data_IF_871002663999
#
_entry.id   IF_871002663999
#
_cell.length_a   1.000
_cell.length_b   1.000
_cell.length_c   1.000
_cell.angle_alpha   90.00
_cell.angle_beta   90.00
_cell.angle_gamma   90.00
#
_symmetry.space_group_name_H-M   'P 1'
#
loop_
_entity.id
_entity.type
_entity.pdbx_description
1 polymer ?
2 polymer ?
3 non-polymer ?
4 non-polymer ?
5 water ?
#
# COMPACT_ATOMS: atom_id res chain seq x y z
N UNK A 1 -15.44 -31.64 8.03
CA UNK A 1 -16.51 -30.66 8.09
C UNK A 1 -17.08 -30.35 6.70
N UNK A 2 -16.22 -29.97 5.74
CA UNK A 2 -16.73 -29.58 4.43
C UNK A 2 -17.02 -30.76 3.52
N UNK A 3 -18.26 -30.89 3.08
CA UNK A 3 -18.66 -31.95 2.16
C UNK A 3 -18.40 -31.50 0.73
N UNK A 4 -17.59 -32.26 0.00
CA UNK A 4 -17.14 -31.85 -1.32
C UNK A 4 -17.58 -32.81 -2.43
N UNK A 5 -18.14 -33.95 -2.03
CA UNK A 5 -18.51 -34.98 -3.00
C UNK A 5 -20.00 -34.98 -3.28
N UNK A 6 -20.36 -34.86 -4.55
CA UNK A 6 -21.74 -34.97 -4.98
C UNK A 6 -22.10 -36.45 -5.12
N UNK A 7 -23.26 -36.72 -5.68
CA UNK A 7 -23.75 -38.09 -5.78
C UNK A 7 -22.74 -38.98 -6.52
N UNK A 8 -22.32 -38.55 -7.71
CA UNK A 8 -21.44 -39.38 -8.54
C UNK A 8 -20.05 -39.54 -7.93
N UNK A 9 -19.48 -38.45 -7.42
CA UNK A 9 -18.12 -38.49 -6.89
C UNK A 9 -18.02 -39.49 -5.74
N UNK A 10 -19.10 -39.65 -4.99
CA UNK A 10 -19.11 -40.61 -3.88
C UNK A 10 -18.89 -42.04 -4.38
N UNK A 11 -19.24 -42.30 -5.63
CA UNK A 11 -19.08 -43.63 -6.22
C UNK A 11 -17.66 -43.88 -6.72
N UNK A 12 -16.83 -42.84 -6.70
CA UNK A 12 -15.45 -42.95 -7.12
C UNK A 12 -14.52 -42.35 -6.06
N UNK A 13 -15.00 -42.32 -4.83
CA UNK A 13 -14.24 -41.73 -3.73
C UNK A 13 -12.86 -42.37 -3.59
N UNK A 14 -12.76 -43.65 -3.93
CA UNK A 14 -11.50 -44.38 -3.80
C UNK A 14 -10.43 -43.79 -4.70
N UNK A 15 -10.72 -43.74 -6.00
CA UNK A 15 -9.79 -43.16 -6.97
C UNK A 15 -9.44 -41.73 -6.61
N UNK A 16 -10.45 -40.95 -6.24
CA UNK A 16 -10.24 -39.56 -5.87
C UNK A 16 -9.32 -39.46 -4.65
N UNK A 17 -9.59 -40.28 -3.64
CA UNK A 17 -8.74 -40.32 -2.45
C UNK A 17 -7.32 -40.72 -2.82
N UNK A 18 -7.21 -41.71 -3.70
CA UNK A 18 -5.91 -42.20 -4.15
C UNK A 18 -5.08 -41.05 -4.72
N UNK A 19 -5.70 -40.27 -5.60
CA UNK A 19 -5.02 -39.16 -6.26
C UNK A 19 -4.61 -38.07 -5.27
N UNK A 20 -5.56 -37.67 -4.42
CA UNK A 20 -5.31 -36.63 -3.43
C UNK A 20 -4.13 -36.98 -2.55
N UNK A 21 -4.02 -38.25 -2.18
CA UNK A 21 -2.97 -38.71 -1.27
C UNK A 21 -1.60 -38.41 -1.85
N UNK A 22 -1.45 -38.61 -3.15
CA UNK A 22 -0.20 -38.34 -3.83
C UNK A 22 0.16 -36.85 -3.75
N UNK A 23 -0.85 -36.00 -3.84
CA UNK A 23 -0.63 -34.57 -3.78
C UNK A 23 -0.13 -34.18 -2.39
N UNK A 24 -0.77 -34.73 -1.37
CA UNK A 24 -0.41 -34.42 0.01
C UNK A 24 1.01 -34.88 0.33
N UNK A 25 1.45 -35.95 -0.35
CA UNK A 25 2.79 -36.49 -0.13
C UNK A 25 3.84 -35.64 -0.84
N UNK A 26 3.43 -34.51 -1.41
CA UNK A 26 4.35 -33.63 -2.10
C UNK A 26 4.62 -34.07 -3.52
N UNK A 27 4.28 -35.31 -3.83
CA UNK A 27 4.48 -35.84 -5.18
C UNK A 27 3.51 -35.16 -6.14
N UNK A 28 3.68 -33.84 -6.30
CA UNK A 28 2.76 -33.04 -7.09
C UNK A 28 2.92 -33.32 -8.59
N UNK A 29 3.93 -34.10 -8.94
CA UNK A 29 4.19 -34.39 -10.34
C UNK A 29 3.20 -35.42 -10.86
N UNK A 30 3.14 -36.58 -10.21
CA UNK A 30 2.30 -37.67 -10.67
C UNK A 30 0.85 -37.52 -10.19
N UNK A 31 0.63 -36.64 -9.21
CA UNK A 31 -0.71 -36.36 -8.74
C UNK A 31 -1.52 -35.60 -9.80
N UNK A 32 -0.83 -34.76 -10.56
CA UNK A 32 -1.44 -34.07 -11.67
C UNK A 32 -1.97 -35.09 -12.67
N UNK A 33 -1.06 -35.92 -13.18
CA UNK A 33 -1.42 -36.93 -14.16
C UNK A 33 -2.54 -37.81 -13.63
N UNK A 34 -2.54 -38.04 -12.33
CA UNK A 34 -3.59 -38.86 -11.70
C UNK A 34 -4.95 -38.18 -11.81
N UNK A 35 -5.01 -36.89 -11.48
CA UNK A 35 -6.27 -36.16 -11.57
C UNK A 35 -6.61 -35.87 -13.04
N UNK A 36 -5.59 -35.68 -13.86
CA UNK A 36 -5.81 -35.51 -15.30
C UNK A 36 -6.46 -36.76 -15.87
N UNK A 37 -6.08 -37.92 -15.34
CA UNK A 37 -6.67 -39.19 -15.77
C UNK A 37 -8.13 -39.29 -15.32
N UNK A 38 -8.39 -38.88 -14.09
CA UNK A 38 -9.75 -38.91 -13.55
C UNK A 38 -10.63 -37.90 -14.29
N UNK A 39 -10.06 -36.76 -14.65
CA UNK A 39 -10.80 -35.75 -15.40
C UNK A 39 -11.18 -36.33 -16.76
N UNK A 40 -10.25 -37.01 -17.42
CA UNK A 40 -10.52 -37.61 -18.72
C UNK A 40 -11.59 -38.68 -18.60
N UNK A 41 -11.52 -39.45 -17.52
CA UNK A 41 -12.43 -40.56 -17.31
C UNK A 41 -13.79 -40.05 -16.83
N UNK A 42 -13.77 -39.07 -15.94
CA UNK A 42 -14.99 -38.48 -15.40
C UNK A 42 -15.03 -36.98 -15.62
N UNK A 43 -15.27 -36.55 -16.87
CA UNK A 43 -15.18 -35.14 -17.24
C UNK A 43 -16.20 -34.23 -16.56
N UNK A 44 -17.11 -34.81 -15.79
CA UNK A 44 -18.12 -34.03 -15.06
C UNK A 44 -17.88 -34.05 -13.55
N UNK A 45 -16.84 -34.75 -13.09
CA UNK A 45 -16.55 -34.82 -11.66
C UNK A 45 -16.03 -33.47 -11.16
N UNK A 46 -16.77 -32.84 -10.23
CA UNK A 46 -16.21 -31.62 -9.63
C UNK A 46 -14.94 -31.89 -8.83
N UNK A 47 -14.94 -32.95 -8.03
CA UNK A 47 -13.83 -33.22 -7.13
C UNK A 47 -12.58 -33.58 -7.92
N UNK A 48 -12.75 -34.28 -9.02
CA UNK A 48 -11.63 -34.61 -9.89
C UNK A 48 -11.06 -33.34 -10.51
N UNK A 49 -11.95 -32.42 -10.86
CA UNK A 49 -11.55 -31.15 -11.46
C UNK A 49 -10.83 -30.28 -10.44
N UNK A 50 -11.39 -30.22 -9.24
CA UNK A 50 -10.80 -29.45 -8.15
C UNK A 50 -9.44 -30.01 -7.79
N UNK A 51 -9.31 -31.33 -7.89
CA UNK A 51 -8.04 -31.99 -7.66
C UNK A 51 -7.01 -31.50 -8.66
N UNK A 52 -7.37 -31.53 -9.93
CA UNK A 52 -6.49 -31.03 -10.98
C UNK A 52 -6.06 -29.59 -10.69
N UNK A 53 -7.03 -28.75 -10.32
CA UNK A 53 -6.77 -27.35 -10.04
C UNK A 53 -5.75 -27.17 -8.92
N UNK A 54 -5.94 -27.94 -7.84
CA UNK A 54 -5.07 -27.84 -6.67
C UNK A 54 -3.63 -28.24 -6.98
N UNK A 55 -3.45 -29.29 -7.77
CA UNK A 55 -2.11 -29.74 -8.14
C UNK A 55 -1.43 -28.70 -9.02
N UNK A 56 -2.17 -28.14 -9.97
CA UNK A 56 -1.67 -27.06 -10.81
C UNK A 56 -1.23 -25.88 -9.94
N UNK A 57 -1.95 -25.67 -8.84
CA UNK A 57 -1.62 -24.60 -7.92
C UNK A 57 -0.25 -24.86 -7.30
N UNK A 58 -0.08 -26.05 -6.73
CA UNK A 58 1.18 -26.42 -6.10
C UNK A 58 2.31 -26.37 -7.13
N UNK A 59 2.02 -26.83 -8.33
CA UNK A 59 3.01 -26.85 -9.40
C UNK A 59 3.46 -25.43 -9.70
N UNK A 60 2.54 -24.48 -9.60
CA UNK A 60 2.87 -23.07 -9.79
C UNK A 60 3.81 -22.59 -8.70
N UNK A 61 3.68 -23.17 -7.51
CA UNK A 61 4.55 -22.82 -6.40
C UNK A 61 5.95 -23.40 -6.62
N UNK A 62 6.00 -24.70 -6.90
CA UNK A 62 7.27 -25.36 -7.17
C UNK A 62 8.00 -24.68 -8.33
N UNK A 63 7.31 -24.54 -9.46
CA UNK A 63 7.89 -23.98 -10.66
C UNK A 63 8.00 -22.46 -10.61
N UNK A 64 7.14 -21.82 -9.81
CA UNK A 64 7.12 -20.36 -9.75
C UNK A 64 6.76 -19.78 -11.12
N UNK A 65 5.78 -20.41 -11.77
CA UNK A 65 5.31 -19.97 -13.09
C UNK A 65 3.93 -19.34 -13.03
N UNK A 66 3.75 -18.23 -13.74
CA UNK A 66 2.49 -17.51 -13.79
C UNK A 66 1.52 -18.17 -14.76
N UNK A 67 2.05 -18.78 -15.81
CA UNK A 67 1.22 -19.44 -16.83
C UNK A 67 0.53 -20.68 -16.29
N UNK A 68 1.24 -21.45 -15.48
CA UNK A 68 0.64 -22.65 -14.90
C UNK A 68 -0.35 -22.24 -13.82
N UNK A 69 -0.05 -21.16 -13.11
CA UNK A 69 -0.98 -20.64 -12.13
C UNK A 69 -2.18 -20.05 -12.87
N UNK A 70 -1.93 -19.35 -13.96
CA UNK A 70 -3.01 -18.85 -14.81
C UNK A 70 -3.88 -20.01 -15.25
N UNK A 71 -3.24 -21.15 -15.51
CA UNK A 71 -3.96 -22.37 -15.87
C UNK A 71 -4.80 -22.88 -14.73
N UNK A 72 -4.24 -22.86 -13.52
CA UNK A 72 -4.96 -23.28 -12.34
C UNK A 72 -6.16 -22.38 -12.10
N UNK A 73 -5.99 -21.08 -12.38
CA UNK A 73 -7.08 -20.13 -12.18
C UNK A 73 -8.27 -20.54 -13.04
N UNK A 74 -7.99 -20.98 -14.27
CA UNK A 74 -9.06 -21.39 -15.18
C UNK A 74 -9.66 -22.71 -14.74
N UNK A 75 -8.82 -23.62 -14.26
CA UNK A 75 -9.31 -24.92 -13.81
C UNK A 75 -10.22 -24.73 -12.61
N UNK A 76 -9.90 -23.76 -11.76
CA UNK A 76 -10.73 -23.46 -10.61
C UNK A 76 -12.10 -22.98 -11.06
N UNK A 77 -12.15 -22.25 -12.16
CA UNK A 77 -13.42 -21.79 -12.69
C UNK A 77 -14.13 -22.93 -13.40
N UNK A 78 -13.35 -23.82 -14.02
CA UNK A 78 -13.90 -24.99 -14.67
C UNK A 78 -14.78 -25.76 -13.68
N UNK A 79 -14.32 -25.86 -12.45
CA UNK A 79 -15.05 -26.58 -11.41
C UNK A 79 -16.46 -26.00 -11.26
N UNK A 80 -16.57 -24.69 -11.38
CA UNK A 80 -17.83 -24.00 -11.18
C UNK A 80 -18.77 -24.19 -12.36
N UNK A 81 -18.22 -24.56 -13.50
CA UNK A 81 -19.00 -24.74 -14.73
C UNK A 81 -19.66 -26.11 -14.75
N UNK A 82 -19.06 -27.07 -14.08
CA UNK A 82 -19.58 -28.43 -14.05
C UNK A 82 -20.94 -28.49 -13.34
N UNK A 83 -21.71 -29.55 -13.59
CA UNK A 83 -23.03 -29.68 -12.95
C UNK A 83 -22.95 -30.27 -11.54
N UNK A 84 -23.98 -29.99 -10.75
CA UNK A 84 -24.14 -30.62 -9.44
C UNK A 84 -22.89 -30.48 -8.57
N UNK A 85 -22.39 -29.25 -8.47
CA UNK A 85 -21.20 -28.98 -7.64
C UNK A 85 -21.65 -28.64 -6.22
N UNK A 86 -21.18 -29.40 -5.21
CA UNK A 86 -21.51 -29.08 -3.82
C UNK A 86 -21.13 -27.66 -3.44
N UNK A 87 -21.91 -27.04 -2.56
CA UNK A 87 -21.72 -25.64 -2.21
C UNK A 87 -20.34 -25.41 -1.62
N UNK A 88 -19.94 -26.22 -0.65
CA UNK A 88 -18.66 -26.07 0.01
C UNK A 88 -17.51 -26.09 -1.00
N UNK A 89 -17.60 -27.02 -1.96
CA UNK A 89 -16.58 -27.13 -2.99
C UNK A 89 -16.64 -25.95 -3.97
N UNK A 90 -17.86 -25.53 -4.28
CA UNK A 90 -18.08 -24.38 -5.15
C UNK A 90 -17.43 -23.13 -4.55
N UNK A 91 -17.70 -22.89 -3.28
CA UNK A 91 -17.16 -21.73 -2.58
C UNK A 91 -15.62 -21.79 -2.51
N UNK A 92 -15.09 -22.94 -2.09
CA UNK A 92 -13.64 -23.12 -1.99
C UNK A 92 -12.91 -22.83 -3.29
N UNK A 93 -13.41 -23.40 -4.37
CA UNK A 93 -12.73 -23.32 -5.66
C UNK A 93 -12.69 -21.87 -6.18
N UNK A 94 -13.79 -21.15 -6.00
CA UNK A 94 -13.87 -19.78 -6.52
C UNK A 94 -13.13 -18.81 -5.62
N UNK A 95 -13.15 -19.06 -4.32
CA UNK A 95 -12.39 -18.22 -3.39
C UNK A 95 -10.92 -18.26 -3.75
N UNK A 96 -10.38 -19.47 -3.91
CA UNK A 96 -8.97 -19.64 -4.23
C UNK A 96 -8.63 -19.01 -5.57
N UNK A 97 -9.59 -19.00 -6.48
CA UNK A 97 -9.38 -18.36 -7.77
C UNK A 97 -9.12 -16.88 -7.53
N UNK A 98 -10.04 -16.22 -6.84
CA UNK A 98 -9.88 -14.82 -6.50
C UNK A 98 -8.54 -14.55 -5.85
N UNK A 99 -8.24 -15.31 -4.80
CA UNK A 99 -7.00 -15.17 -4.07
C UNK A 99 -5.81 -15.08 -5.01
N UNK A 100 -5.69 -16.08 -5.89
CA UNK A 100 -4.58 -16.15 -6.83
C UNK A 100 -4.65 -15.07 -7.91
N UNK A 101 -5.85 -14.70 -8.31
CA UNK A 101 -6.01 -13.61 -9.27
C UNK A 101 -5.48 -12.31 -8.67
N UNK A 102 -5.67 -12.14 -7.36
CA UNK A 102 -5.13 -10.98 -6.65
C UNK A 102 -3.62 -11.10 -6.50
N UNK A 103 -3.14 -12.33 -6.41
CA UNK A 103 -1.70 -12.60 -6.36
C UNK A 103 -1.04 -12.18 -7.67
N UNK A 104 -1.72 -12.42 -8.79
CA UNK A 104 -1.17 -12.10 -10.10
C UNK A 104 -1.43 -10.65 -10.48
N UNK A 105 -2.30 -9.99 -9.75
CA UNK A 105 -2.63 -8.60 -10.03
C UNK A 105 -3.83 -8.46 -10.96
N UNK A 106 -4.56 -9.55 -11.15
CA UNK A 106 -5.78 -9.51 -11.96
C UNK A 106 -6.94 -9.04 -11.08
N UNK A 107 -6.77 -7.86 -10.49
CA UNK A 107 -7.73 -7.32 -9.55
C UNK A 107 -9.09 -7.12 -10.20
N UNK A 108 -9.08 -6.65 -11.44
CA UNK A 108 -10.31 -6.47 -12.19
C UNK A 108 -11.02 -7.81 -12.33
N UNK A 109 -10.26 -8.85 -12.64
CA UNK A 109 -10.80 -10.18 -12.80
C UNK A 109 -11.24 -10.81 -11.48
N UNK A 110 -10.47 -10.52 -10.43
CA UNK A 110 -10.80 -11.01 -9.10
C UNK A 110 -12.11 -10.42 -8.61
N UNK A 111 -12.47 -9.24 -9.12
CA UNK A 111 -13.72 -8.59 -8.72
C UNK A 111 -14.92 -9.35 -9.25
N UNK A 112 -14.90 -9.66 -10.55
CA UNK A 112 -16.00 -10.39 -11.17
C UNK A 112 -16.22 -11.73 -10.49
N UNK A 113 -15.12 -12.33 -10.04
CA UNK A 113 -15.17 -13.59 -9.31
C UNK A 113 -15.86 -13.41 -7.96
N UNK A 114 -15.54 -12.31 -7.29
CA UNK A 114 -16.10 -12.03 -5.97
C UNK A 114 -17.57 -11.64 -6.10
N UNK A 115 -17.90 -10.92 -7.17
CA UNK A 115 -19.29 -10.57 -7.43
C UNK A 115 -20.11 -11.83 -7.66
N UNK A 116 -19.51 -12.78 -8.36
CA UNK A 116 -20.17 -14.04 -8.64
C UNK A 116 -20.37 -14.82 -7.35
N UNK A 117 -19.37 -14.79 -6.47
CA UNK A 117 -19.44 -15.50 -5.20
C UNK A 117 -20.57 -14.96 -4.32
N UNK A 118 -20.77 -13.65 -4.36
CA UNK A 118 -21.81 -13.01 -3.57
C UNK A 118 -23.18 -13.25 -4.18
N UNK A 119 -23.21 -13.39 -5.50
CA UNK A 119 -24.43 -13.73 -6.20
C UNK A 119 -24.85 -15.17 -5.89
N UNK A 120 -23.85 -16.06 -5.80
CA UNK A 120 -24.10 -17.47 -5.57
C UNK A 120 -24.40 -17.77 -4.10
N UNK A 121 -23.84 -16.97 -3.20
CA UNK A 121 -24.06 -17.15 -1.78
C UNK A 121 -24.47 -15.83 -1.14
N UNK A 122 -25.72 -15.41 -1.36
CA UNK A 122 -26.20 -14.09 -0.93
C UNK A 122 -26.28 -13.91 0.59
N UNK A 123 -26.15 -15.00 1.34
CA UNK A 123 -26.26 -14.94 2.80
C UNK A 123 -24.91 -14.91 3.49
N UNK A 124 -23.85 -15.22 2.75
CA UNK A 124 -22.51 -15.26 3.31
C UNK A 124 -21.96 -13.85 3.47
N UNK A 125 -21.84 -13.41 4.72
CA UNK A 125 -21.31 -12.10 5.05
C UNK A 125 -19.83 -11.98 4.69
N UNK A 126 -19.05 -13.01 5.00
CA UNK A 126 -17.61 -12.97 4.80
C UNK A 126 -17.26 -12.76 3.32
N UNK A 127 -18.12 -13.21 2.42
CA UNK A 127 -17.89 -13.03 1.01
C UNK A 127 -18.18 -11.59 0.60
N UNK A 128 -19.20 -11.00 1.21
CA UNK A 128 -19.50 -9.59 0.95
C UNK A 128 -18.30 -8.75 1.40
N UNK A 129 -17.73 -9.11 2.54
CA UNK A 129 -16.54 -8.42 3.05
C UNK A 129 -15.39 -8.53 2.05
N UNK A 130 -15.14 -9.75 1.56
CA UNK A 130 -14.06 -9.97 0.59
C UNK A 130 -14.33 -9.20 -0.69
N UNK A 131 -15.59 -9.11 -1.08
CA UNK A 131 -15.97 -8.28 -2.22
C UNK A 131 -15.56 -6.84 -1.95
N UNK A 132 -15.79 -6.38 -0.72
CA UNK A 132 -15.43 -5.03 -0.33
C UNK A 132 -13.95 -4.76 -0.55
N UNK A 133 -13.13 -5.74 -0.17
CA UNK A 133 -11.70 -5.63 -0.36
C UNK A 133 -11.38 -5.56 -1.84
N UNK A 134 -12.08 -6.37 -2.63
CA UNK A 134 -11.91 -6.36 -4.07
C UNK A 134 -12.05 -4.97 -4.63
N UNK A 135 -13.00 -4.21 -4.11
CA UNK A 135 -13.23 -2.84 -4.57
C UNK A 135 -12.12 -1.91 -4.10
N UNK A 136 -11.63 -2.15 -2.89
CA UNK A 136 -10.59 -1.30 -2.30
C UNK A 136 -9.26 -1.46 -3.03
N UNK A 137 -9.00 -2.64 -3.58
CA UNK A 137 -7.73 -2.91 -4.25
C UNK A 137 -7.69 -2.29 -5.65
N UNK A 138 -8.83 -1.81 -6.14
CA UNK A 138 -8.86 -1.13 -7.43
C UNK A 138 -9.11 0.36 -7.23
N UNK A 139 -9.10 0.81 -5.98
CA UNK A 139 -9.32 2.20 -5.67
C UNK A 139 -10.77 2.64 -5.80
N UNK A 140 -11.69 1.67 -5.77
CA UNK A 140 -13.11 1.97 -5.91
C UNK A 140 -13.76 2.09 -4.53
N UNK A 141 -13.41 3.16 -3.81
CA UNK A 141 -13.90 3.33 -2.46
C UNK A 141 -15.41 3.51 -2.40
N UNK A 142 -15.99 4.04 -3.46
CA UNK A 142 -17.43 4.29 -3.49
C UNK A 142 -18.20 2.98 -3.39
N UNK A 143 -17.81 2.01 -4.21
CA UNK A 143 -18.51 0.73 -4.23
C UNK A 143 -18.17 -0.10 -3.01
N UNK A 144 -16.98 0.09 -2.46
CA UNK A 144 -16.58 -0.63 -1.25
C UNK A 144 -17.42 -0.17 -0.06
N UNK A 145 -17.69 1.13 -0.01
CA UNK A 145 -18.49 1.71 1.06
C UNK A 145 -19.91 1.13 1.03
N UNK A 146 -20.51 1.08 -0.15
CA UNK A 146 -21.84 0.50 -0.32
C UNK A 146 -21.88 -0.92 0.23
N UNK A 147 -20.86 -1.70 -0.09
CA UNK A 147 -20.80 -3.10 0.31
C UNK A 147 -20.80 -3.23 1.83
N UNK A 148 -19.91 -2.49 2.49
CA UNK A 148 -19.80 -2.60 3.95
C UNK A 148 -21.01 -1.99 4.64
N UNK A 149 -21.64 -1.02 3.99
CA UNK A 149 -22.90 -0.48 4.48
C UNK A 149 -23.96 -1.58 4.40
N UNK A 150 -23.99 -2.26 3.25
CA UNK A 150 -24.92 -3.37 3.03
C UNK A 150 -24.73 -4.44 4.10
N UNK A 151 -23.47 -4.67 4.47
CA UNK A 151 -23.12 -5.69 5.44
C UNK A 151 -23.56 -5.29 6.84
N UNK A 152 -23.29 -4.05 7.22
CA UNK A 152 -23.56 -3.59 8.58
C UNK A 152 -25.05 -3.45 8.85
N UNK A 153 -25.84 -3.24 7.80
CA UNK A 153 -27.28 -3.15 7.94
C UNK A 153 -27.82 -4.49 8.43
N UNK A 154 -27.15 -5.56 8.04
CA UNK A 154 -27.56 -6.91 8.38
C UNK A 154 -26.75 -7.45 9.55
N UNK A 155 -25.49 -7.02 9.65
CA UNK A 155 -24.60 -7.49 10.70
C UNK A 155 -23.82 -6.33 11.33
N UNK A 156 -24.49 -5.57 12.20
CA UNK A 156 -23.89 -4.39 12.84
C UNK A 156 -22.64 -4.69 13.67
N UNK A 157 -22.45 -5.94 14.04
CA UNK A 157 -21.35 -6.32 14.95
C UNK A 157 -20.11 -6.83 14.22
N UNK A 158 -20.22 -7.06 12.91
CA UNK A 158 -19.08 -7.55 12.16
C UNK A 158 -17.92 -6.56 12.23
N UNK A 159 -16.89 -6.91 13.00
CA UNK A 159 -15.74 -6.04 13.19
C UNK A 159 -14.97 -5.76 11.92
N UNK A 160 -14.84 -6.77 11.07
CA UNK A 160 -14.15 -6.61 9.79
C UNK A 160 -14.81 -5.50 8.98
N UNK A 161 -16.13 -5.54 8.90
CA UNK A 161 -16.87 -4.55 8.14
C UNK A 161 -16.73 -3.16 8.77
N UNK A 162 -16.54 -3.13 10.09
CA UNK A 162 -16.43 -1.86 10.81
C UNK A 162 -15.08 -1.18 10.55
N UNK A 163 -13.98 -1.89 10.69
CA UNK A 163 -12.67 -1.30 10.45
C UNK A 163 -12.63 -0.77 9.02
N UNK A 164 -13.17 -1.54 8.09
CA UNK A 164 -13.08 -1.18 6.69
C UNK A 164 -13.99 -0.01 6.37
N UNK A 165 -15.12 0.06 7.06
CA UNK A 165 -16.01 1.20 6.91
C UNK A 165 -15.31 2.44 7.48
N UNK A 166 -14.70 2.29 8.65
CA UNK A 166 -13.95 3.37 9.26
C UNK A 166 -12.79 3.83 8.40
N UNK A 167 -12.11 2.89 7.75
CA UNK A 167 -10.99 3.21 6.88
C UNK A 167 -11.44 4.08 5.71
N UNK A 168 -12.57 3.71 5.12
CA UNK A 168 -13.12 4.43 3.97
C UNK A 168 -13.57 5.82 4.40
N UNK A 169 -14.18 5.91 5.58
CA UNK A 169 -14.65 7.19 6.09
C UNK A 169 -13.48 8.14 6.30
N UNK A 170 -12.44 7.68 6.98
CA UNK A 170 -11.28 8.54 7.22
C UNK A 170 -10.64 8.96 5.91
N UNK A 171 -10.59 8.05 4.95
CA UNK A 171 -10.03 8.40 3.65
C UNK A 171 -10.90 9.46 2.97
N UNK A 172 -12.15 9.56 3.40
CA UNK A 172 -13.07 10.59 2.92
C UNK A 172 -13.03 11.84 3.78
N UNK A 173 -12.10 11.88 4.74
CA UNK A 173 -11.96 13.01 5.64
C UNK A 173 -13.16 13.14 6.57
N UNK A 174 -13.88 12.04 6.75
CA UNK A 174 -14.94 11.99 7.74
C UNK A 174 -14.30 11.55 9.05
N UNK A 175 -13.41 12.40 9.56
CA UNK A 175 -12.52 12.02 10.65
C UNK A 175 -13.27 11.56 11.91
N UNK A 176 -14.16 12.40 12.40
CA UNK A 176 -14.90 12.07 13.63
C UNK A 176 -15.77 10.83 13.45
N UNK A 177 -16.41 10.73 12.29
CA UNK A 177 -17.30 9.61 12.01
C UNK A 177 -16.54 8.29 12.00
N UNK A 178 -15.26 8.34 11.62
CA UNK A 178 -14.47 7.14 11.37
C UNK A 178 -13.98 6.48 12.66
N UNK A 179 -13.82 7.28 13.70
CA UNK A 179 -13.17 6.82 14.92
C UNK A 179 -13.93 5.66 15.58
N UNK A 180 -15.24 5.80 15.81
CA UNK A 180 -15.91 4.69 16.49
C UNK A 180 -15.81 3.38 15.71
N UNK A 181 -15.86 3.47 14.39
CA UNK A 181 -15.82 2.27 13.54
C UNK A 181 -14.45 1.60 13.58
N UNK A 182 -13.39 2.40 13.49
CA UNK A 182 -12.03 1.87 13.55
C UNK A 182 -11.77 1.26 14.92
N UNK A 183 -12.14 1.99 15.97
CA UNK A 183 -11.92 1.55 17.34
C UNK A 183 -12.71 0.28 17.67
N UNK A 184 -14.03 0.34 17.49
CA UNK A 184 -14.88 -0.81 17.79
C UNK A 184 -14.46 -2.01 16.95
N UNK A 185 -14.02 -1.74 15.72
CA UNK A 185 -13.61 -2.79 14.80
C UNK A 185 -12.37 -3.54 15.24
N UNK A 186 -11.36 -2.80 15.69
CA UNK A 186 -10.14 -3.43 16.19
C UNK A 186 -10.47 -4.19 17.48
N UNK A 187 -11.20 -3.53 18.37
CA UNK A 187 -11.55 -4.11 19.66
C UNK A 187 -12.36 -5.39 19.51
N UNK A 188 -13.15 -5.47 18.45
CA UNK A 188 -13.94 -6.66 18.16
C UNK A 188 -13.05 -7.91 18.20
N UNK A 189 -11.84 -7.77 17.67
CA UNK A 189 -10.90 -8.86 17.66
C UNK A 189 -11.22 -9.90 16.60
N UNK A 190 -12.15 -9.58 15.72
CA UNK A 190 -12.50 -10.50 14.64
C UNK A 190 -11.29 -10.70 13.75
N UNK A 191 -11.26 -11.81 12.99
CA UNK A 191 -10.14 -12.02 12.06
C UNK A 191 -10.05 -10.90 11.02
N UNK A 192 -8.84 -10.41 10.79
CA UNK A 192 -8.62 -9.39 9.78
C UNK A 192 -8.71 -7.96 10.28
N UNK A 193 -8.98 -7.79 11.57
CA UNK A 193 -9.10 -6.46 12.15
C UNK A 193 -7.78 -6.04 12.82
N UNK A 194 -6.92 -7.00 13.12
CA UNK A 194 -5.61 -6.70 13.69
C UNK A 194 -4.63 -6.34 12.58
N UNK A 195 -4.91 -5.23 11.90
CA UNK A 195 -4.10 -4.76 10.78
C UNK A 195 -3.48 -3.42 11.13
N UNK A 196 -2.20 -3.25 10.78
CA UNK A 196 -1.49 -2.03 11.09
C UNK A 196 -2.17 -0.79 10.52
N UNK A 197 -2.85 -0.97 9.40
CA UNK A 197 -3.52 0.14 8.73
C UNK A 197 -4.56 0.79 9.62
N UNK A 198 -5.31 -0.02 10.37
CA UNK A 198 -6.41 0.51 11.17
C UNK A 198 -5.87 1.13 12.45
N UNK A 199 -4.79 0.58 12.99
CA UNK A 199 -4.11 1.21 14.10
C UNK A 199 -3.58 2.57 13.67
N UNK A 200 -2.94 2.60 12.51
CA UNK A 200 -2.31 3.80 11.98
C UNK A 200 -3.32 4.94 11.81
N UNK A 201 -4.48 4.60 11.25
CA UNK A 201 -5.47 5.60 10.89
C UNK A 201 -6.38 6.00 12.06
N UNK A 202 -6.61 5.07 12.99
CA UNK A 202 -7.35 5.41 14.19
C UNK A 202 -6.60 6.50 14.95
N UNK A 203 -5.31 6.28 15.19
CA UNK A 203 -4.49 7.22 15.92
C UNK A 203 -4.38 8.57 15.24
N UNK A 204 -4.23 8.57 13.92
CA UNK A 204 -4.15 9.81 13.17
C UNK A 204 -5.46 10.59 13.29
N UNK A 205 -6.58 9.90 13.08
CA UNK A 205 -7.89 10.52 13.21
C UNK A 205 -8.07 11.07 14.61
N UNK A 206 -7.55 10.37 15.59
CA UNK A 206 -7.62 10.81 16.97
C UNK A 206 -6.79 12.08 17.16
N UNK A 207 -5.59 12.09 16.59
CA UNK A 207 -4.71 13.24 16.69
C UNK A 207 -5.38 14.49 16.12
N UNK A 208 -6.03 14.33 14.98
CA UNK A 208 -6.66 15.46 14.29
C UNK A 208 -7.82 16.06 15.08
N UNK A 209 -8.49 15.26 15.90
CA UNK A 209 -9.62 15.74 16.69
C UNK A 209 -9.20 16.07 18.12
N UNK A 210 -7.91 16.08 18.39
CA UNK A 210 -7.40 16.45 19.70
C UNK A 210 -7.68 15.43 20.79
N UNK A 211 -7.89 14.18 20.39
CA UNK A 211 -8.07 13.09 21.34
C UNK A 211 -6.70 12.58 21.79
N UNK A 212 -6.39 12.76 23.08
CA UNK A 212 -5.07 12.42 23.60
C UNK A 212 -4.87 10.91 23.78
N UNK A 213 -5.88 10.12 23.41
CA UNK A 213 -5.79 8.67 23.50
C UNK A 213 -5.10 8.09 22.26
N UNK A 214 -4.68 8.95 21.35
CA UNK A 214 -4.11 8.52 20.08
C UNK A 214 -2.88 7.66 20.28
N UNK A 215 -1.98 8.08 21.15
CA UNK A 215 -0.73 7.37 21.34
C UNK A 215 -0.92 6.09 22.16
N UNK A 216 -2.13 5.89 22.67
CA UNK A 216 -2.46 4.64 23.33
C UNK A 216 -2.67 3.56 22.28
N UNK A 217 -3.07 3.98 21.09
CA UNK A 217 -3.32 3.05 19.99
C UNK A 217 -2.07 2.86 19.16
N UNK A 218 -1.22 3.88 19.12
CA UNK A 218 0.09 3.74 18.51
C UNK A 218 0.90 2.75 19.34
N UNK A 219 0.76 2.84 20.66
CA UNK A 219 1.50 1.97 21.56
C UNK A 219 1.06 0.52 21.38
N UNK A 220 -0.25 0.32 21.32
CA UNK A 220 -0.79 -1.03 21.15
C UNK A 220 -0.39 -1.59 19.79
N UNK A 221 -0.49 -0.75 18.76
CA UNK A 221 -0.09 -1.14 17.42
C UNK A 221 1.35 -1.58 17.37
N UNK A 222 2.20 -0.92 18.16
CA UNK A 222 3.60 -1.29 18.26
C UNK A 222 3.77 -2.61 19.01
N UNK A 223 2.99 -2.79 20.08
CA UNK A 223 3.08 -4.00 20.89
C UNK A 223 2.63 -5.25 20.13
N UNK A 224 1.82 -5.06 19.09
CA UNK A 224 1.32 -6.17 18.30
C UNK A 224 2.15 -6.39 17.03
N UNK A 225 3.26 -5.66 16.90
CA UNK A 225 4.23 -5.90 15.86
C UNK A 225 3.98 -5.21 14.52
N UNK A 226 3.11 -4.21 14.51
CA UNK A 226 2.78 -3.50 13.28
C UNK A 226 3.72 -2.32 13.03
N UNK A 227 4.05 -1.60 14.11
CA UNK A 227 4.93 -0.44 14.02
C UNK A 227 6.30 -0.77 14.59
N UNK A 228 7.35 -0.34 13.89
CA UNK A 228 8.72 -0.50 14.37
C UNK A 228 8.86 0.21 15.72
N UNK A 229 8.09 1.27 15.89
CA UNK A 229 8.06 2.01 17.16
C UNK A 229 6.85 2.92 17.16
N UNK A 230 6.63 3.60 18.28
CA UNK A 230 5.46 4.46 18.42
C UNK A 230 5.61 5.72 17.56
N UNK A 231 6.85 6.13 17.31
CA UNK A 231 7.12 7.32 16.51
C UNK A 231 7.22 6.98 15.03
N UNK A 232 7.78 5.81 14.75
CA UNK A 232 8.01 5.35 13.38
C UNK A 232 6.94 4.32 12.98
N UNK A 233 5.97 4.75 12.20
CA UNK A 233 4.78 3.94 11.98
C UNK A 233 4.53 3.58 10.52
N UNK A 234 5.59 3.59 9.71
CA UNK A 234 5.47 3.14 8.32
C UNK A 234 5.16 1.65 8.30
N UNK A 235 4.52 1.20 7.23
CA UNK A 235 4.01 -0.18 7.16
C UNK A 235 4.66 -1.02 6.06
N UNK A 236 5.36 -0.37 5.14
CA UNK A 236 6.10 -1.09 4.11
C UNK A 236 7.58 -1.03 4.44
N UNK A 237 8.03 -1.96 5.27
CA UNK A 237 9.35 -1.84 5.88
C UNK A 237 10.29 -3.00 5.58
N UNK A 238 11.58 -2.71 5.61
CA UNK A 238 12.62 -3.73 5.65
C UNK A 238 13.20 -3.69 7.05
N UNK A 239 12.86 -4.68 7.87
CA UNK A 239 13.22 -4.68 9.27
C UNK A 239 14.74 -4.70 9.46
N UNK A 240 15.22 -4.00 10.48
CA UNK A 240 16.63 -3.96 10.79
C UNK A 240 17.35 -2.66 10.44
N UNK A 241 16.80 -1.89 9.51
CA UNK A 241 17.44 -0.65 9.06
C UNK A 241 17.60 0.34 10.21
N UNK A 242 18.74 1.00 10.25
CA UNK A 242 19.01 2.04 11.24
C UNK A 242 17.85 3.03 11.25
N UNK A 243 17.21 3.18 12.40
CA UNK A 243 16.05 4.06 12.52
C UNK A 243 16.35 5.24 13.44
N UNK A 244 16.33 6.44 12.86
CA UNK A 244 16.48 7.67 13.65
C UNK A 244 15.86 8.84 12.89
N UNK A 245 15.22 9.78 13.62
CA UNK A 245 14.50 10.88 12.96
C UNK A 245 15.37 11.75 12.05
N UNK A 246 16.54 12.14 12.54
CA UNK A 246 17.40 13.07 11.80
C UNK A 246 18.76 12.47 11.45
N UNK A 247 19.18 12.67 10.20
CA UNK A 247 20.45 12.16 9.69
C UNK A 247 21.39 13.30 9.26
N UNK A 248 22.69 13.08 9.42
CA UNK A 248 23.69 13.99 8.86
C UNK A 248 24.20 13.44 7.54
N UNK A 249 24.68 14.32 6.64
CA UNK A 249 25.17 13.84 5.34
C UNK A 249 26.18 12.70 5.47
N UNK A 250 27.16 12.86 6.35
CA UNK A 250 28.18 11.84 6.54
C UNK A 250 27.54 10.51 6.94
N UNK A 251 26.50 10.58 7.78
CA UNK A 251 25.84 9.37 8.27
C UNK A 251 25.16 8.59 7.15
N UNK A 252 24.78 9.27 6.09
CA UNK A 252 24.07 8.63 4.98
C UNK A 252 25.01 8.05 3.94
N UNK A 253 26.23 8.56 3.92
CA UNK A 253 27.20 8.16 2.91
C UNK A 253 27.03 8.87 1.58
N UNK A 254 25.93 9.60 1.43
CA UNK A 254 25.60 10.27 0.17
C UNK A 254 26.17 11.69 0.17
N UNK A 255 27.45 11.81 0.51
CA UNK A 255 28.09 13.11 0.69
C UNK A 255 28.30 13.87 -0.62
N UNK A 256 28.53 13.13 -1.70
CA UNK A 256 28.68 13.75 -3.01
C UNK A 256 27.37 14.40 -3.45
N UNK A 257 26.26 13.71 -3.23
CA UNK A 257 24.94 14.22 -3.60
C UNK A 257 24.63 15.51 -2.87
N UNK A 258 24.93 15.53 -1.57
CA UNK A 258 24.70 16.72 -0.75
C UNK A 258 25.56 17.87 -1.26
N UNK A 259 26.84 17.61 -1.49
CA UNK A 259 27.75 18.62 -2.01
C UNK A 259 27.18 19.23 -3.27
N UNK A 260 26.70 18.35 -4.15
CA UNK A 260 26.24 18.80 -5.45
C UNK A 260 25.00 19.69 -5.30
N UNK A 261 24.10 19.30 -4.40
CA UNK A 261 22.89 20.08 -4.16
C UNK A 261 23.22 21.43 -3.57
N UNK A 262 24.19 21.47 -2.65
CA UNK A 262 24.51 22.71 -1.96
C UNK A 262 25.35 23.63 -2.82
N UNK A 263 26.26 23.06 -3.60
CA UNK A 263 27.09 23.85 -4.50
C UNK A 263 26.28 24.49 -5.62
N UNK A 264 25.26 23.77 -6.10
CA UNK A 264 24.45 24.24 -7.22
C UNK A 264 23.05 24.67 -6.84
N UNK A 265 22.84 25.02 -5.58
CA UNK A 265 21.48 25.26 -5.09
C UNK A 265 20.79 26.41 -5.82
N UNK A 266 21.56 27.37 -6.31
CA UNK A 266 20.96 28.55 -6.92
C UNK A 266 20.32 28.26 -8.28
N UNK A 267 20.95 27.41 -9.09
CA UNK A 267 20.33 27.04 -10.36
C UNK A 267 19.09 26.20 -10.09
N UNK A 268 19.10 25.43 -9.01
CA UNK A 268 17.94 24.61 -8.65
C UNK A 268 16.80 25.54 -8.27
N UNK A 269 17.12 26.55 -7.46
CA UNK A 269 16.16 27.57 -7.07
C UNK A 269 15.57 28.25 -8.29
N UNK A 270 16.46 28.76 -9.14
CA UNK A 270 16.05 29.62 -10.25
C UNK A 270 15.11 28.88 -11.20
N UNK A 271 15.39 27.61 -11.47
CA UNK A 271 14.53 26.85 -12.37
C UNK A 271 13.17 26.59 -11.73
N UNK A 272 13.15 26.43 -10.41
CA UNK A 272 11.91 26.29 -9.66
C UNK A 272 11.11 27.58 -9.68
N UNK A 273 11.79 28.71 -9.48
CA UNK A 273 11.13 30.01 -9.52
C UNK A 273 10.59 30.26 -10.91
N UNK A 274 11.32 29.82 -11.91
CA UNK A 274 10.93 30.04 -13.30
C UNK A 274 9.65 29.28 -13.61
N UNK A 275 9.50 28.09 -13.02
CA UNK A 275 8.29 27.31 -13.21
C UNK A 275 7.13 27.99 -12.47
N UNK A 276 7.40 28.48 -11.26
CA UNK A 276 6.39 29.22 -10.52
C UNK A 276 5.85 30.38 -11.35
N UNK A 277 6.74 31.09 -12.03
CA UNK A 277 6.37 32.28 -12.78
C UNK A 277 5.67 31.97 -14.10
N UNK A 278 6.25 31.08 -14.88
CA UNK A 278 5.82 30.90 -16.27
C UNK A 278 5.11 29.57 -16.53
N UNK A 279 4.97 28.75 -15.50
CA UNK A 279 4.30 27.45 -15.65
C UNK A 279 3.75 26.90 -14.33
N UNK A 280 3.03 27.74 -13.58
CA UNK A 280 2.62 27.38 -12.23
C UNK A 280 1.70 26.17 -12.20
N UNK A 281 1.24 25.75 -13.37
CA UNK A 281 0.38 24.57 -13.46
C UNK A 281 1.10 23.28 -13.18
N UNK A 282 2.42 23.27 -13.35
CA UNK A 282 3.20 22.07 -13.06
C UNK A 282 3.26 21.79 -11.56
N UNK A 283 2.97 22.81 -10.75
CA UNK A 283 2.83 22.62 -9.31
C UNK A 283 1.42 22.13 -9.00
N UNK A 284 1.33 20.93 -8.45
CA UNK A 284 0.03 20.32 -8.12
C UNK A 284 -0.20 20.37 -6.62
N UNK A 285 -1.44 20.68 -6.20
CA UNK A 285 -1.70 20.72 -4.76
C UNK A 285 -1.49 19.36 -4.11
N UNK A 286 -1.00 19.36 -2.86
CA UNK A 286 -0.92 18.13 -2.08
C UNK A 286 -2.32 17.52 -1.99
N UNK A 287 -2.43 16.24 -2.35
CA UNK A 287 -3.72 15.58 -2.47
C UNK A 287 -3.80 14.30 -1.64
N UNK A 288 -3.25 14.34 -0.43
CA UNK A 288 -3.27 13.19 0.45
C UNK A 288 -3.91 13.55 1.80
N UNK A 289 -4.63 14.68 1.84
CA UNK A 289 -5.38 15.09 3.02
C UNK A 289 -4.46 15.31 4.22
N UNK A 290 -3.23 15.75 3.96
CA UNK A 290 -2.25 15.96 5.02
C UNK A 290 -2.31 17.36 5.62
N UNK A 291 -3.13 18.23 5.04
CA UNK A 291 -3.23 19.61 5.50
C UNK A 291 -4.43 19.82 6.41
N UNK A 292 -4.21 20.55 7.50
CA UNK A 292 -5.32 21.13 8.25
C UNK A 292 -5.80 22.38 7.53
N UNK A 293 -4.86 23.14 6.99
CA UNK A 293 -5.16 24.41 6.32
C UNK A 293 -3.97 24.90 5.52
N UNK A 294 -4.24 25.81 4.59
CA UNK A 294 -3.20 26.49 3.87
C UNK A 294 -2.99 25.98 2.45
N UNK A 295 -1.97 26.52 1.79
CA UNK A 295 -1.65 26.17 0.42
C UNK A 295 -0.31 25.47 0.33
N UNK A 296 -0.34 24.28 -0.26
CA UNK A 296 0.85 23.45 -0.38
C UNK A 296 0.80 22.71 -1.71
N UNK A 297 1.78 22.98 -2.57
CA UNK A 297 1.82 22.38 -3.90
C UNK A 297 3.21 21.81 -4.18
N UNK A 298 3.29 20.85 -5.09
CA UNK A 298 4.55 20.17 -5.37
C UNK A 298 4.75 19.95 -6.86
N UNK A 299 6.00 20.12 -7.29
CA UNK A 299 6.36 20.01 -8.71
C UNK A 299 7.37 18.88 -8.86
N UNK A 300 6.89 17.75 -9.38
CA UNK A 300 7.61 16.49 -9.30
C UNK A 300 8.39 16.15 -10.57
N UNK A 301 9.68 15.86 -10.39
CA UNK A 301 10.57 15.48 -11.49
C UNK A 301 10.73 13.96 -11.61
N UNK A 302 10.80 13.29 -10.47
CA UNK A 302 10.92 11.83 -10.40
C UNK A 302 9.94 11.26 -9.39
N UNK A 303 9.33 10.14 -9.74
CA UNK A 303 8.54 9.38 -8.78
C UNK A 303 8.66 7.91 -9.15
N UNK A 304 8.73 7.05 -8.15
CA UNK A 304 8.89 5.60 -8.35
C UNK A 304 10.05 5.33 -9.30
N UNK A 305 11.11 6.13 -9.16
CA UNK A 305 12.32 5.96 -9.95
C UNK A 305 12.14 6.21 -11.44
N UNK A 306 11.08 6.90 -11.81
CA UNK A 306 10.78 7.15 -13.21
C UNK A 306 10.78 8.65 -13.49
N UNK A 307 11.53 9.05 -14.50
CA UNK A 307 11.71 10.45 -14.86
C UNK A 307 10.47 10.99 -15.57
N UNK A 308 9.98 12.13 -15.10
CA UNK A 308 8.87 12.80 -15.77
C UNK A 308 9.42 13.71 -16.85
N UNK A 309 9.43 13.23 -18.09
CA UNK A 309 10.05 13.95 -19.20
C UNK A 309 9.55 15.38 -19.34
N UNK A 310 8.23 15.57 -19.31
CA UNK A 310 7.65 16.89 -19.50
C UNK A 310 8.01 17.82 -18.34
N UNK A 311 8.00 17.29 -17.13
CA UNK A 311 8.36 18.09 -15.96
C UNK A 311 9.81 18.55 -16.04
N UNK A 312 10.70 17.64 -16.48
CA UNK A 312 12.12 17.96 -16.56
C UNK A 312 12.43 18.99 -17.63
N UNK A 313 11.47 19.27 -18.50
CA UNK A 313 11.64 20.34 -19.48
C UNK A 313 11.46 21.70 -18.81
N UNK A 314 11.00 21.70 -17.56
CA UNK A 314 10.86 22.92 -16.80
C UNK A 314 12.03 23.13 -15.87
N UNK A 315 12.78 22.07 -15.61
CA UNK A 315 13.98 22.15 -14.80
C UNK A 315 15.09 21.29 -15.40
N UNK A 316 15.50 21.60 -16.64
CA UNK A 316 16.42 20.77 -17.42
C UNK A 316 17.80 20.60 -16.79
N UNK A 317 18.38 21.69 -16.29
CA UNK A 317 19.70 21.62 -15.68
C UNK A 317 19.64 20.83 -14.39
N UNK A 318 18.59 21.07 -13.59
CA UNK A 318 18.38 20.34 -12.35
C UNK A 318 18.29 18.84 -12.61
N UNK A 319 17.51 18.46 -13.63
CA UNK A 319 17.36 17.04 -13.97
C UNK A 319 18.68 16.50 -14.49
N UNK A 320 19.39 17.30 -15.28
CA UNK A 320 20.70 16.89 -15.79
C UNK A 320 21.68 16.69 -14.63
N UNK A 321 21.57 17.54 -13.63
CA UNK A 321 22.43 17.47 -12.45
C UNK A 321 22.19 16.18 -11.67
N UNK A 322 20.92 15.81 -11.55
CA UNK A 322 20.53 14.66 -10.73
C UNK A 322 20.75 13.31 -11.41
N UNK A 323 20.88 13.32 -12.74
CA UNK A 323 21.08 12.08 -13.47
C UNK A 323 22.37 11.40 -13.03
N UNK A 324 23.27 12.17 -12.41
CA UNK A 324 24.53 11.64 -11.95
C UNK A 324 24.35 10.76 -10.71
N UNK A 325 23.21 10.87 -10.04
CA UNK A 325 23.03 10.23 -8.73
C UNK A 325 21.90 9.20 -8.70
N UNK A 326 22.22 7.94 -9.03
CA UNK A 326 21.20 6.88 -9.08
C UNK A 326 20.61 6.53 -7.72
N UNK A 327 21.26 6.94 -6.65
CA UNK A 327 20.75 6.65 -5.31
C UNK A 327 19.43 7.39 -5.07
N UNK A 328 19.17 8.46 -5.82
CA UNK A 328 17.91 9.17 -5.70
C UNK A 328 17.04 8.97 -6.95
N UNK A 329 17.65 9.03 -8.13
CA UNK A 329 16.88 8.90 -9.36
C UNK A 329 16.38 7.48 -9.54
N UNK A 330 17.01 6.55 -8.83
CA UNK A 330 16.62 5.15 -8.88
C UNK A 330 15.87 4.72 -7.65
N UNK A 331 15.57 5.65 -6.75
CA UNK A 331 14.78 5.33 -5.59
C UNK A 331 13.32 5.14 -6.00
N UNK A 332 12.92 3.89 -6.17
CA UNK A 332 11.57 3.58 -6.63
C UNK A 332 10.55 3.69 -5.50
N UNK A 333 11.01 4.04 -4.30
CA UNK A 333 10.12 4.30 -3.19
C UNK A 333 10.28 5.73 -2.69
N UNK A 334 10.61 6.63 -3.59
CA UNK A 334 10.72 8.04 -3.26
C UNK A 334 10.41 8.94 -4.42
N UNK A 335 10.57 10.24 -4.22
CA UNK A 335 10.39 11.21 -5.29
C UNK A 335 11.51 12.25 -5.32
N UNK A 336 11.58 12.99 -6.42
CA UNK A 336 12.34 14.24 -6.48
C UNK A 336 11.37 15.34 -6.88
N UNK A 337 11.26 16.39 -6.08
CA UNK A 337 10.23 17.39 -6.33
C UNK A 337 10.47 18.71 -5.62
N UNK A 338 10.07 19.79 -6.29
CA UNK A 338 9.98 21.10 -5.65
C UNK A 338 8.73 21.11 -4.78
N UNK A 339 8.82 21.77 -3.63
CA UNK A 339 7.70 21.86 -2.72
C UNK A 339 7.54 23.27 -2.21
N UNK A 340 6.42 23.89 -2.55
CA UNK A 340 6.16 25.26 -2.13
C UNK A 340 5.01 25.30 -1.13
N UNK A 341 5.24 26.01 -0.03
CA UNK A 341 4.24 26.14 1.01
C UNK A 341 4.07 27.62 1.35
N UNK A 342 2.83 28.07 1.43
CA UNK A 342 2.54 29.47 1.68
C UNK A 342 2.09 29.68 3.12
N UNK A 343 2.12 30.94 3.59
CA UNK A 343 1.73 31.22 4.97
C UNK A 343 0.31 30.78 5.30
N UNK A 344 0.05 30.58 6.59
CA UNK A 344 -1.23 30.07 7.04
C UNK A 344 -1.40 28.58 6.81
N UNK A 345 -0.28 27.86 6.66
CA UNK A 345 -0.35 26.43 6.40
C UNK A 345 0.08 25.64 7.63
N UNK A 346 -0.69 24.59 7.92
CA UNK A 346 -0.31 23.63 8.93
C UNK A 346 -0.54 22.21 8.41
N UNK A 347 0.52 21.41 8.43
CA UNK A 347 0.43 20.03 7.98
C UNK A 347 0.29 19.13 9.20
N UNK A 348 -0.77 18.33 9.20
CA UNK A 348 -1.02 17.39 10.30
C UNK A 348 0.21 16.53 10.56
N UNK A 349 0.43 16.13 11.81
CA UNK A 349 1.44 15.10 12.02
C UNK A 349 1.16 13.87 11.17
N UNK A 350 2.17 13.35 10.48
CA UNK A 350 1.99 12.20 9.62
C UNK A 350 3.29 11.44 9.41
N UNK A 351 3.15 10.30 8.73
CA UNK A 351 4.23 9.37 8.52
C UNK A 351 4.21 8.97 7.05
N UNK A 352 5.38 8.70 6.48
CA UNK A 352 5.45 8.16 5.13
C UNK A 352 5.21 6.66 5.14
N UNK A 353 4.97 6.08 3.96
CA UNK A 353 4.59 4.66 3.88
C UNK A 353 5.72 3.66 4.10
N UNK A 354 6.97 4.06 3.92
CA UNK A 354 8.08 3.10 3.96
C UNK A 354 9.30 3.61 4.72
N UNK A 355 10.03 2.69 5.35
CA UNK A 355 11.27 3.03 6.04
C UNK A 355 12.46 2.89 5.11
N UNK A 356 12.19 2.56 3.86
CA UNK A 356 13.23 2.27 2.87
C UNK A 356 13.83 3.50 2.21
N UNK A 357 13.44 4.68 2.67
CA UNK A 357 13.95 5.89 2.08
C UNK A 357 14.27 6.94 3.13
N UNK A 358 15.24 7.78 2.81
CA UNK A 358 15.53 8.95 3.61
C UNK A 358 15.18 10.15 2.76
N UNK A 359 14.83 11.24 3.41
CA UNK A 359 14.30 12.39 2.70
C UNK A 359 15.18 13.62 2.90
N UNK A 360 15.71 14.14 1.79
CA UNK A 360 16.54 15.34 1.81
C UNK A 360 15.76 16.60 1.47
N UNK A 361 16.00 17.66 2.22
CA UNK A 361 15.41 18.97 1.93
C UNK A 361 16.49 20.01 1.67
N UNK A 362 16.50 20.59 0.48
CA UNK A 362 17.39 21.71 0.16
C UNK A 362 16.62 23.01 0.25
N UNK A 363 17.06 23.90 1.13
CA UNK A 363 16.44 25.21 1.23
C UNK A 363 16.70 26.04 -0.01
N UNK A 364 15.62 26.56 -0.60
CA UNK A 364 15.73 27.36 -1.83
C UNK A 364 15.30 28.80 -1.59
N UNK A 365 14.08 28.98 -1.07
CA UNK A 365 13.60 30.28 -0.63
C UNK A 365 12.98 30.11 0.74
N UNK A 366 13.68 30.57 1.77
CA UNK A 366 13.25 30.37 3.15
C UNK A 366 13.06 31.72 3.85
N UNK A 367 11.81 32.10 4.16
CA UNK A 367 11.62 33.35 4.89
C UNK A 367 12.35 33.38 6.23
N UNK A 368 12.78 34.56 6.66
CA UNK A 368 13.62 34.69 7.85
C UNK A 368 13.01 34.02 9.08
N UNK A 369 11.68 33.92 9.11
CA UNK A 369 11.01 33.31 10.24
C UNK A 369 9.61 32.83 9.86
N UNK A 370 9.11 31.85 10.60
CA UNK A 370 7.76 31.34 10.40
C UNK A 370 7.68 29.89 9.93
N UNK A 371 8.77 29.38 9.36
CA UNK A 371 8.77 28.04 8.77
C UNK A 371 9.56 27.06 9.62
N UNK A 372 8.95 25.95 9.97
CA UNK A 372 9.64 24.94 10.76
C UNK A 372 9.06 23.55 10.50
N UNK A 373 9.83 22.53 10.83
CA UNK A 373 9.42 21.15 10.62
C UNK A 373 9.84 20.34 11.84
N UNK A 374 8.88 19.63 12.41
CA UNK A 374 9.17 18.71 13.51
C UNK A 374 9.19 17.28 13.01
N UNK A 375 10.27 16.57 13.30
CA UNK A 375 10.30 15.13 13.11
C UNK A 375 10.55 14.49 14.47
N UNK A 376 9.61 13.66 14.90
CA UNK A 376 9.66 13.10 16.24
C UNK A 376 9.60 14.22 17.27
N UNK A 377 10.56 14.26 18.20
CA UNK A 377 10.51 15.22 19.29
C UNK A 377 11.50 16.37 19.09
N UNK A 378 11.83 16.64 17.83
CA UNK A 378 12.79 17.71 17.53
C UNK A 378 12.36 18.53 16.32
N UNK A 379 12.31 19.84 16.50
CA UNK A 379 11.91 20.76 15.45
C UNK A 379 13.12 21.48 14.87
N UNK A 380 13.12 21.64 13.56
CA UNK A 380 14.23 22.31 12.87
C UNK A 380 13.71 23.28 11.83
N UNK A 381 14.62 24.08 11.29
CA UNK A 381 14.27 25.06 10.26
C UNK A 381 15.15 24.84 9.05
N UNK A 382 14.71 25.35 7.91
CA UNK A 382 15.49 25.27 6.69
C UNK A 382 16.44 26.45 6.56
N UNK A 383 17.50 26.27 5.78
CA UNK A 383 18.38 27.37 5.38
C UNK A 383 18.56 27.31 3.87
N UNK A 384 18.65 28.49 3.26
CA UNK A 384 18.82 28.56 1.81
C UNK A 384 20.19 28.01 1.44
N UNK A 385 20.19 27.04 0.54
CA UNK A 385 21.42 26.39 0.12
C UNK A 385 21.91 25.30 1.04
N UNK A 386 21.10 24.90 2.01
CA UNK A 386 21.52 23.88 2.96
C UNK A 386 20.58 22.68 2.97
N UNK A 387 21.15 21.50 3.17
CA UNK A 387 20.39 20.27 3.12
C UNK A 387 20.08 19.79 4.52
N UNK A 388 18.80 19.50 4.74
CA UNK A 388 18.33 18.77 5.91
C UNK A 388 18.05 17.34 5.48
N UNK A 389 18.29 16.39 6.37
CA UNK A 389 17.96 15.01 6.09
C UNK A 389 17.18 14.43 7.27
N UNK A 390 16.04 13.82 6.99
CA UNK A 390 15.27 13.13 8.02
C UNK A 390 14.63 11.86 7.45
N UNK A 391 14.20 10.98 8.35
CA UNK A 391 13.51 9.75 7.95
C UNK A 391 12.01 9.99 8.10
N UNK A 392 11.33 10.24 6.99
CA UNK A 392 9.93 10.65 7.04
C UNK A 392 9.00 9.48 7.41
N UNK A 393 9.55 8.32 7.74
CA UNK A 393 8.76 7.23 8.30
C UNK A 393 8.48 7.48 9.78
N UNK A 394 9.22 8.41 10.37
CA UNK A 394 8.91 8.92 11.69
C UNK A 394 7.85 10.02 11.59
N UNK A 395 6.99 10.12 12.60
CA UNK A 395 5.98 11.17 12.62
C UNK A 395 6.66 12.52 12.44
N UNK A 396 6.14 13.31 11.51
CA UNK A 396 6.63 14.67 11.34
C UNK A 396 5.51 15.66 11.02
N UNK A 397 5.74 16.91 11.38
CA UNK A 397 4.73 17.96 11.31
C UNK A 397 5.36 19.24 10.77
N UNK A 398 4.57 20.05 10.05
CA UNK A 398 5.11 21.23 9.40
C UNK A 398 4.20 22.46 9.58
N UNK A 399 4.84 23.63 9.73
CA UNK A 399 4.13 24.91 9.83
C UNK A 399 4.69 25.94 8.85
N UNK A 400 3.84 26.84 8.38
CA UNK A 400 4.28 27.96 7.54
C UNK A 400 3.50 29.21 7.95
N UNK A 401 4.11 30.02 8.82
CA UNK A 401 3.47 31.24 9.28
C UNK A 401 4.36 32.45 9.03
N UNK A 402 4.99 32.47 7.86
CA UNK A 402 5.81 33.59 7.43
C UNK A 402 4.92 34.63 6.74
N UNK A 403 5.53 35.55 6.01
CA UNK A 403 4.79 36.59 5.30
C UNK A 403 4.95 36.46 3.80
N UNK A 404 5.54 35.35 3.36
CA UNK A 404 5.72 35.08 1.94
C UNK A 404 6.00 33.60 1.75
N UNK A 405 6.04 33.15 0.50
CA UNK A 405 6.14 31.72 0.21
C UNK A 405 7.47 31.12 0.65
N UNK A 406 7.46 29.81 0.82
CA UNK A 406 8.64 29.03 1.19
C UNK A 406 8.83 27.88 0.21
N UNK A 407 9.97 27.87 -0.46
CA UNK A 407 10.26 26.87 -1.49
C UNK A 407 11.42 25.98 -1.06
N UNK A 408 11.26 24.68 -1.22
CA UNK A 408 12.34 23.75 -0.93
C UNK A 408 12.43 22.73 -2.06
N UNK A 409 13.51 21.97 -2.05
CA UNK A 409 13.74 20.91 -3.02
C UNK A 409 13.85 19.59 -2.26
N UNK A 410 13.01 18.63 -2.61
CA UNK A 410 12.92 17.37 -1.88
C UNK A 410 13.56 16.26 -2.71
N UNK A 411 14.53 15.59 -2.11
CA UNK A 411 15.24 14.51 -2.79
C UNK A 411 15.27 13.27 -1.92
N UNK A 412 14.60 12.22 -2.37
CA UNK A 412 14.55 10.95 -1.65
C UNK A 412 15.70 10.04 -2.08
N UNK A 413 16.32 9.36 -1.12
CA UNK A 413 17.35 8.37 -1.41
C UNK A 413 16.98 7.04 -0.76
N UNK A 414 17.44 5.95 -1.37
CA UNK A 414 17.35 4.64 -0.73
C UNK A 414 17.99 4.71 0.64
N UNK A 415 17.43 4.00 1.60
CA UNK A 415 18.08 3.89 2.90
C UNK A 415 19.46 3.29 2.64
N UNK A 416 20.52 3.94 3.14
CA UNK A 416 21.86 3.50 2.75
C UNK A 416 22.15 2.03 3.06
N UNK A 417 21.62 1.52 4.16
CA UNK A 417 21.89 0.14 4.56
C UNK A 417 21.12 -0.89 3.74
N UNK A 418 20.40 -0.44 2.71
CA UNK A 418 19.75 -1.37 1.79
C UNK A 418 20.77 -1.89 0.78
N UNK A 419 20.90 -3.20 0.71
CA UNK A 419 21.83 -3.80 -0.23
C UNK A 419 21.38 -3.52 -1.66
N UNK A 420 22.31 -3.59 -2.63
CA UNK A 420 21.95 -3.38 -4.04
C UNK A 420 20.80 -4.27 -4.50
N UNK A 421 20.79 -5.52 -4.03
CA UNK A 421 19.73 -6.46 -4.41
C UNK A 421 18.38 -5.94 -3.92
N UNK A 422 18.32 -5.55 -2.66
CA UNK A 422 17.08 -5.04 -2.08
C UNK A 422 16.58 -3.84 -2.89
N UNK A 423 17.49 -2.95 -3.29
CA UNK A 423 17.14 -1.78 -4.08
C UNK A 423 16.61 -2.15 -5.47
N UNK A 424 16.89 -3.38 -5.90
CA UNK A 424 16.48 -3.82 -7.23
C UNK A 424 15.11 -4.48 -7.19
N UNK A 425 14.83 -5.18 -6.09
CA UNK A 425 13.69 -6.07 -6.01
C UNK A 425 12.45 -5.44 -5.36
N UNK A 426 12.67 -4.56 -4.40
CA UNK A 426 11.57 -3.98 -3.63
C UNK A 426 10.51 -3.40 -4.56
N UNK A 427 9.24 -3.82 -4.37
CA UNK A 427 8.21 -3.20 -5.22
C UNK A 427 8.10 -1.69 -4.99
N UNK A 428 7.80 -0.95 -6.04
CA UNK A 428 7.74 0.51 -6.00
C UNK A 428 6.59 1.03 -5.14
N UNK A 429 6.82 2.17 -4.50
CA UNK A 429 5.80 2.88 -3.74
C UNK A 429 5.83 4.35 -4.17
N UNK B 14 -4.46 5.64 -7.09
CA UNK B 14 -3.77 6.62 -6.27
C UNK B 14 -2.49 6.07 -5.68
N UNK B 15 -1.55 6.96 -5.40
CA UNK B 15 -0.25 6.54 -4.89
C UNK B 15 0.00 7.12 -3.51
N UNK B 16 0.76 6.38 -2.72
CA UNK B 16 1.20 6.84 -1.42
C UNK B 16 2.57 7.49 -1.57
N UNK B 17 2.59 8.81 -1.68
CA UNK B 17 3.83 9.56 -1.86
C UNK B 17 4.35 10.09 -0.51
N UNK B 18 3.51 10.86 0.18
CA UNK B 18 3.90 11.48 1.44
C UNK B 18 3.20 10.84 2.64
N UNK B 19 2.18 10.03 2.39
CA UNK B 19 1.42 9.39 3.46
C UNK B 19 0.97 7.96 3.20
N UNK B 20 0.03 7.49 4.00
CA UNK B 20 -0.49 6.12 3.90
C UNK B 20 -1.99 6.09 3.74
N UNK B 21 -2.50 6.86 2.77
CA UNK B 21 -3.93 7.03 2.61
C UNK B 21 -4.63 5.91 1.87
N UNK B 22 -3.90 5.23 0.99
CA UNK B 22 -4.48 4.19 0.15
C UNK B 22 -4.55 2.87 0.90
N UNK B 23 -5.53 2.05 0.55
CA UNK B 23 -5.68 0.75 1.17
C UNK B 23 -4.42 -0.08 0.92
N UNK B 24 -3.90 -0.01 -0.30
CA UNK B 24 -2.61 -0.59 -0.63
C UNK B 24 -1.77 0.39 -1.42
N UNK B 25 -0.50 0.47 -1.09
CA UNK B 25 0.39 1.44 -1.71
C UNK B 25 1.15 0.83 -2.87
N UNK B 26 1.34 -0.49 -2.82
CA UNK B 26 2.00 -1.20 -3.91
C UNK B 26 0.96 -1.75 -4.87
#
# INVERSE_FOLDING_TARGET
KPKLLNKFDKTIKAELDAAEKLRKRGKIEEAVNAFKELVRKYPQSPRARYGKAQCEDDLAEKRRSNEVLRGAIETYQEVASLPDVPADLLKLSLKRRSDRQQFLGHMRGSLLTLQRLVQLFPNDTSLKNDLGVGYLLIGDNDNAKKVYEEVLSVTPNDGFAKVHYGFILKAQNKIAESIPYLKEGIESGDPGTDDGRFYFHLGDAMQRVGNKEAYKWYELGHKRGHFASVWQRSLYNVNGLKAQPWWTPKETGYTELVKSLERNWKLIRDEGLAVMDKAKGLFLPEDENLREKGDWSQFTLWQQGRRNENACKGAPKTCTLLEKFPETTGCRRGQIKYSIMHPGTHVWPHTGPTNCRLRMHLGLVIPKEGCKIRCANETKTWEEGKVLIFDDSFEHEVWQDASSFRLIFIVDVWHPELTPQQRRSLPAI
DGDQCETSPCQNQGKCKDGLGEYTCT
#
